data_IF_857046630123
#
_entry.id   IF_857046630123
#
_cell.length_a   1.000
_cell.length_b   1.000
_cell.length_c   1.000
_cell.angle_alpha   90.00
_cell.angle_beta   90.00
_cell.angle_gamma   90.00
#
_symmetry.space_group_name_H-M   'P 1'
#
loop_
_entity.id
_entity.type
_entity.pdbx_description
1 polymer ?
#
# COMPACT_ATOMS: atom_id res chain seq x y z
N UNK A 1 4.89 -8.43 -17.81
CA UNK A 1 4.93 -7.25 -17.20
C UNK A 1 3.33 -6.98 -16.49
N UNK A 2 3.38 -6.15 -15.21
CA UNK A 2 2.18 -5.63 -14.81
C UNK A 2 1.48 -4.76 -16.01
N UNK A 3 0.20 -5.43 -16.53
CA UNK A 3 -0.75 -4.44 -17.48
C UNK A 3 -1.07 -3.06 -16.81
N UNK A 4 -0.98 -3.13 -15.75
CA UNK A 4 -1.60 -1.57 -14.80
C UNK A 4 -0.33 -1.50 -13.99
N UNK A 5 -0.32 -0.26 -13.41
CA UNK A 5 0.45 0.33 -12.38
C UNK A 5 -0.71 0.90 -11.57
N UNK A 6 -0.27 0.89 -10.26
CA UNK A 6 -1.31 1.65 -9.20
C UNK A 6 -0.32 3.57 -9.50
N UNK A 7 -1.40 4.09 -9.51
CA UNK A 7 -0.66 5.79 -9.50
C UNK A 7 -1.39 6.12 -7.90
N UNK A 8 -0.22 6.60 -6.67
CA UNK A 8 -1.13 7.00 -5.49
C UNK A 8 -0.90 7.99 -5.36
N UNK A 9 -2.19 8.92 -4.80
CA UNK A 9 -1.68 10.29 -4.23
C UNK A 9 -1.54 9.97 -2.80
N UNK A 10 -0.56 10.50 -2.36
CA UNK A 10 -0.84 9.84 -0.65
C UNK A 10 -1.27 10.80 0.31
N UNK A 11 -1.02 11.98 -0.13
CA UNK A 11 -1.76 12.95 0.66
C UNK A 11 -3.29 13.07 0.60
N UNK A 12 -3.58 12.85 -0.68
CA UNK A 12 -5.18 12.75 -0.27
C UNK A 12 -5.76 11.04 -0.53
N UNK A 13 -5.01 10.27 -0.22
CA UNK A 13 -5.27 8.79 0.26
C UNK A 13 -6.40 8.30 -1.10
N UNK A 14 -5.72 8.51 -2.58
CA UNK A 14 -6.50 8.34 -3.87
C UNK A 14 -5.61 7.42 -4.41
N UNK A 15 -6.76 6.34 -5.75
CA UNK A 15 -5.25 5.69 -6.12
C UNK A 15 -6.21 5.77 -7.56
N UNK A 16 -5.68 5.49 -8.76
CA UNK A 16 -5.73 5.21 -9.75
C UNK A 16 -4.91 4.05 -10.66
N UNK A 17 -5.82 3.41 -10.90
CA UNK A 17 -5.27 1.95 -11.85
C UNK A 17 -5.03 2.49 -13.18
N UNK A 18 -3.25 2.72 -13.52
CA UNK A 18 -2.97 2.98 -14.46
C UNK A 18 -2.61 2.21 -15.62
N UNK A 19 -3.13 1.49 -16.74
CA UNK A 19 -3.19 0.75 -17.78
C UNK A 19 -1.68 1.24 -18.86
N UNK A 20 -0.92 0.29 -18.62
CA UNK A 20 0.35 0.76 -19.62
C UNK A 20 0.17 0.39 -20.75
N UNK A 21 -1.01 -0.24 -21.48
CA UNK A 21 -1.29 -0.41 -22.57
C UNK A 21 -1.23 0.85 -23.63
N UNK A 22 -0.01 1.45 -24.07
CA UNK A 22 -0.25 2.29 -25.54
C UNK A 22 0.17 3.87 -25.00
N UNK A 23 0.11 4.39 -23.90
CA UNK A 23 0.03 5.39 -23.46
C UNK A 23 1.04 5.52 -23.50
N UNK A 24 1.02 7.21 -23.67
CA UNK A 24 2.25 8.01 -22.93
C UNK A 24 2.52 8.36 -21.75
N UNK A 25 3.71 7.54 -21.06
CA UNK A 25 3.98 7.95 -19.64
C UNK A 25 4.43 9.74 -19.34
N UNK A 26 4.68 10.10 -20.42
CA UNK A 26 4.92 11.78 -19.92
C UNK A 26 4.06 12.87 -19.85
N UNK A 27 2.35 12.12 -20.20
CA UNK A 27 1.53 12.96 -20.13
C UNK A 27 0.18 12.25 -19.65
N UNK A 28 0.12 12.08 -18.40
CA UNK A 28 -0.38 10.90 -17.68
C UNK A 28 -1.74 11.43 -16.73
N UNK A 29 -2.68 11.38 -17.09
CA UNK A 29 -3.83 12.45 -16.43
C UNK A 29 -4.49 12.04 -14.98
N UNK A 30 -4.12 12.69 -13.83
CA UNK A 30 -4.15 12.20 -12.52
C UNK A 30 -5.08 13.10 -11.84
N UNK A 31 -5.98 14.16 -12.29
CA UNK A 31 -6.81 14.93 -12.11
C UNK A 31 -7.99 13.91 -10.98
N UNK A 32 -8.15 12.61 -11.72
CA UNK A 32 -9.41 12.10 -10.49
C UNK A 32 -8.57 12.15 -9.42
N UNK A 33 -7.29 11.75 -9.15
CA UNK A 33 -7.04 11.47 -7.70
C UNK A 33 -6.01 12.51 -7.09
N UNK A 34 -6.64 13.70 -8.10
CA UNK A 34 -6.24 15.31 -7.72
C UNK A 34 -5.10 15.84 -7.78
N UNK A 35 -4.30 15.32 -8.80
CA UNK A 35 -3.07 16.13 -9.19
C UNK A 35 -3.24 16.46 -10.78
N UNK A 36 -1.95 16.93 -10.90
CA UNK A 36 -1.80 17.45 -12.84
C UNK A 36 -2.52 16.38 -13.48
N UNK A 37 -3.27 16.95 -14.35
CA UNK A 37 -3.53 16.78 -15.52
C UNK A 37 -2.54 16.09 -16.65
N UNK A 38 -1.73 16.55 -16.46
CA UNK A 38 -0.49 16.35 -17.61
C UNK A 38 1.00 15.63 -16.29
N UNK A 39 1.23 14.70 -15.85
CA UNK A 39 2.30 14.05 -14.93
C UNK A 39 2.86 13.49 -16.05
N UNK A 40 4.55 13.57 -15.94
CA UNK A 40 5.30 13.06 -16.48
C UNK A 40 5.64 11.76 -15.33
N UNK A 41 5.77 10.79 -15.43
CA UNK A 41 5.90 9.12 -14.67
C UNK A 41 6.54 8.41 -16.07
N UNK A 42 7.40 8.91 -16.92
CA UNK A 42 8.09 7.89 -17.75
C UNK A 42 9.38 7.29 -16.84
N UNK A 43 9.96 8.35 -16.12
CA UNK A 43 11.26 8.17 -15.64
C UNK A 43 11.05 7.66 -14.25
N UNK A 44 10.08 7.17 -13.49
CA UNK A 44 9.47 7.00 -12.20
C UNK A 44 9.35 5.01 -12.43
N UNK A 45 8.22 4.82 -13.52
CA UNK A 45 8.43 3.61 -14.12
C UNK A 45 9.15 2.80 -14.51
N UNK A 46 9.47 1.52 -13.89
CA UNK A 46 10.18 0.45 -13.60
C UNK A 46 9.43 -0.61 -13.52
N UNK A 47 10.60 -1.56 -14.56
CA UNK A 47 10.38 -3.24 -14.95
C UNK A 47 9.40 -3.75 -13.27
N UNK A 48 9.48 -3.30 -12.19
CA UNK A 48 9.21 -4.48 -11.39
C UNK A 48 8.38 -3.59 -10.11
N UNK A 49 8.05 -1.93 -10.82
CA UNK A 49 7.06 -1.23 -10.15
C UNK A 49 5.71 -2.04 -10.23
N UNK A 50 4.97 -2.02 -8.97
CA UNK A 50 4.03 -2.42 -8.57
C UNK A 50 2.75 -1.04 -8.43
N UNK A 51 3.35 -0.13 -7.74
CA UNK A 51 2.35 2.03 -7.32
C UNK A 51 4.00 2.19 -7.72
N UNK A 52 3.16 3.55 -7.91
CA UNK A 52 3.94 4.87 -8.14
C UNK A 52 3.17 5.52 -7.10
N UNK A 53 4.26 6.39 -6.14
CA UNK A 53 3.58 6.89 -4.67
C UNK A 53 3.65 8.23 -5.22
N UNK A 54 2.85 9.38 -4.74
CA UNK A 54 3.27 10.51 -4.52
C UNK A 54 3.15 10.80 -2.70
N UNK A 55 4.50 11.30 -2.39
CA UNK A 55 4.08 11.97 -1.16
C UNK A 55 3.71 13.05 -0.64
N UNK A 56 3.56 14.07 -1.49
CA UNK A 56 3.40 15.94 -1.50
C UNK A 56 4.29 16.62 -1.86
N UNK A 57 5.53 16.08 -2.39
CA UNK A 57 6.88 16.52 -2.95
C UNK A 57 7.05 15.93 -3.84
N UNK A 58 7.14 14.43 -3.97
CA UNK A 58 7.92 13.52 -4.66
C UNK A 58 7.50 12.61 -4.92
N UNK A 59 8.01 11.34 -5.88
CA UNK A 59 7.27 10.40 -6.79
C UNK A 59 8.38 9.66 -6.54
N UNK A 60 7.53 8.18 -6.28
CA UNK A 60 8.33 7.19 -5.96
C UNK A 60 7.76 5.45 -6.49
N UNK A 61 8.68 4.99 -7.36
CA UNK A 61 8.47 3.92 -7.58
C UNK A 61 8.66 2.58 -6.26
N UNK A 62 7.42 1.89 -6.36
CA UNK A 62 7.36 1.06 -5.39
C UNK A 62 6.81 -0.52 -5.66
N UNK A 63 7.97 -1.56 -5.01
CA UNK A 63 7.46 -2.77 -5.31
C UNK A 63 6.11 -3.50 -4.73
N UNK A 64 5.84 -4.56 -5.18
CA UNK A 64 4.55 -4.97 -4.86
C UNK A 64 4.57 -4.68 -3.03
N UNK A 65 6.11 -5.45 -2.37
CA UNK A 65 6.03 -5.31 -1.06
C UNK A 65 6.20 -3.63 -0.46
N UNK A 66 6.91 -3.31 -0.77
CA UNK A 66 6.55 -1.90 -0.45
C UNK A 66 5.57 -1.19 -0.23
N UNK A 67 4.57 -1.43 -1.41
CA UNK A 67 3.17 -0.26 -1.26
C UNK A 67 2.44 -1.22 -0.16
N UNK A 68 2.41 -2.43 0.34
CA UNK A 68 1.32 -3.38 0.90
C UNK A 68 2.13 -2.58 2.21
N UNK A 69 3.40 -2.87 2.44
CA UNK A 69 3.80 -2.36 4.36
C UNK A 69 3.13 -0.56 4.11
N UNK A 70 3.02 -0.14 3.40
CA UNK A 70 2.80 1.29 3.04
C UNK A 70 1.10 1.54 3.36
N UNK A 71 0.38 0.56 2.99
CA UNK A 71 -0.90 0.90 3.17
C UNK A 71 -1.20 0.12 4.31
N UNK A 72 -0.66 -1.05 4.66
CA UNK A 72 -0.83 -1.12 6.12
C UNK A 72 -0.55 -0.39 7.18
N UNK A 73 0.37 0.61 6.84
CA UNK A 73 1.03 1.22 8.03
C UNK A 73 0.17 2.31 8.05
N UNK A 74 -0.16 3.05 6.84
CA UNK A 74 -1.54 4.04 6.90
C UNK A 74 -2.52 3.22 7.66
N UNK A 75 -3.13 2.03 7.17
CA UNK A 75 -4.23 2.16 8.10
C UNK A 75 -3.93 2.06 9.22
N UNK A 76 -3.01 1.19 10.07
CA UNK A 76 -2.60 1.25 11.55
C UNK A 76 -2.54 2.77 11.85
N UNK A 77 -2.19 3.81 11.10
CA UNK A 77 -2.20 4.95 11.88
C UNK A 77 -3.77 5.62 12.23
N UNK A 78 -4.26 5.42 10.64
CA UNK A 78 -5.59 5.76 10.75
C UNK A 78 -6.63 4.99 12.01
N UNK A 79 -6.31 4.19 12.12
CA UNK A 79 -7.08 3.38 13.53
C UNK A 79 -6.69 3.51 14.77
N UNK A 80 -5.36 4.52 14.99
CA UNK A 80 -5.17 4.50 16.46
C UNK A 80 -5.80 5.82 17.07
N UNK A 81 -5.89 5.30 18.60
CA UNK A 81 -6.87 5.89 19.10
C UNK A 81 -8.11 5.80 19.20
N UNK A 82 -8.62 4.73 18.45
CA UNK A 82 -10.00 4.29 17.68
C UNK A 82 -10.13 3.16 18.45
N UNK A 83 -9.71 2.45 18.73
CA UNK A 83 -9.75 1.31 19.65
C UNK A 83 -8.92 1.17 20.93
N UNK A 84 -9.74 -0.07 21.75
CA UNK A 84 -8.82 0.10 23.24
C UNK A 84 -7.45 -0.57 23.01
N UNK A 85 -6.08 0.18 23.79
CA UNK A 85 -5.15 -0.05 23.88
C UNK A 85 -4.76 -1.50 23.75
N UNK A 86 -5.42 -2.39 24.20
CA UNK A 86 -5.97 -3.90 24.27
C UNK A 86 -5.62 -4.26 22.74
N UNK A 87 -6.69 -3.78 21.74
CA UNK A 87 -7.05 -4.24 20.67
C UNK A 87 -6.16 -3.41 19.92
N UNK A 88 -5.63 -2.49 20.15
CA UNK A 88 -4.56 -1.84 18.93
C UNK A 88 -3.76 -2.87 19.43
N UNK A 89 -2.87 -3.46 20.31
CA UNK A 89 -1.67 -4.43 20.21
C UNK A 89 -1.97 -5.71 19.47
N UNK A 90 -3.33 -5.95 19.58
CA UNK A 90 -3.83 -7.52 18.92
C UNK A 90 -3.77 -6.77 17.41
N UNK A 91 -3.62 -5.65 16.79
CA UNK A 91 -4.01 -5.26 15.38
C UNK A 91 -2.17 -5.05 15.28
N UNK A 92 -1.83 -4.46 15.95
CA UNK A 92 0.12 -4.43 15.49
C UNK A 92 0.50 -5.27 15.51
N UNK A 93 0.27 -6.69 16.37
CA UNK A 93 0.58 -7.66 16.61
C UNK A 93 0.11 -8.80 14.83
N UNK A 94 -0.45 -8.42 14.51
CA UNK A 94 -1.30 -9.27 13.38
C UNK A 94 -0.41 -8.53 12.13
N UNK A 95 -0.32 -7.20 11.75
CA UNK A 95 0.33 -6.42 10.74
C UNK A 95 1.29 -7.08 10.69
N UNK A 96 2.86 -7.28 12.22
CA UNK A 96 3.72 -7.77 12.26
C UNK A 96 4.04 -9.11 11.43
N UNK A 97 2.85 -9.91 12.03
CA UNK A 97 2.43 -11.25 11.61
C UNK A 97 2.53 -11.36 9.62
N UNK A 98 1.86 -10.31 8.80
CA UNK A 98 2.23 -10.10 7.97
C UNK A 98 3.20 -10.29 6.83
N UNK A 99 4.27 -9.07 8.01
CA UNK A 99 5.43 -8.86 7.32
C UNK A 99 6.06 -10.44 7.13
N UNK A 100 5.96 -10.88 8.42
CA UNK A 100 6.58 -12.56 8.63
C UNK A 100 6.08 -13.11 7.35
N UNK A 101 4.78 -13.62 6.69
CA UNK A 101 4.43 -14.18 6.02
C UNK A 101 4.86 -13.86 4.46
N UNK A 102 4.93 -12.45 4.42
CA UNK A 102 5.17 -11.87 2.89
C UNK A 102 6.80 -12.33 2.70
N UNK A 103 7.60 -12.71 3.94
CA UNK A 103 8.74 -13.12 3.62
C UNK A 103 8.91 -14.87 3.62
N UNK A 104 7.72 -15.01 3.43
CA UNK A 104 7.55 -16.53 3.18
C UNK A 104 7.76 -17.93 4.74
N UNK A 105 7.88 -16.98 5.71
CA UNK A 105 8.03 -17.53 7.02
C UNK A 105 6.61 -17.74 7.65
N UNK A 106 5.40 -17.40 7.33
CA UNK A 106 4.23 -17.43 8.13
C UNK A 106 3.31 -18.00 7.03
N UNK A 107 2.40 -18.89 7.65
CA UNK A 107 0.90 -19.11 6.78
C UNK A 107 0.01 -17.88 7.09
N UNK A 108 -1.24 -18.14 6.50
CA UNK A 108 -2.34 -17.35 6.63
C UNK A 108 -2.84 -18.76 7.98
N UNK A 109 -2.64 -19.08 7.58
CA UNK A 109 -3.41 -20.40 9.05
C UNK A 109 -3.08 -19.96 10.24
N UNK A 110 -1.25 -19.88 10.24
CA UNK A 110 -0.63 -19.97 11.53
C UNK A 110 -1.16 -17.77 12.18
N UNK A 111 -1.23 -17.04 11.02
CA UNK A 111 -1.81 -15.94 11.34
C UNK A 111 -3.05 -15.46 12.29
N UNK A 112 -3.75 -16.72 11.01
CA UNK A 112 -4.89 -16.34 11.82
C UNK A 112 -5.65 -16.96 13.41
N UNK A 113 -4.90 -18.20 13.23
CA UNK A 113 -4.60 -19.14 14.86
C UNK A 113 -3.88 -17.91 15.89
N UNK A 114 -3.13 -17.28 15.76
CA UNK A 114 -2.17 -16.17 16.57
C UNK A 114 -3.49 -15.60 17.02
N UNK A 115 -4.08 -14.68 15.97
CA UNK A 115 -5.01 -13.54 16.26
C UNK A 115 -6.07 -14.10 16.70
N UNK A 116 -6.96 -15.31 16.55
CA UNK A 116 -7.66 -15.60 17.61
C UNK A 116 -7.64 -16.02 18.75
N UNK A 117 -6.17 -16.86 18.89
CA UNK A 117 -5.62 -16.80 20.48
C UNK A 117 -5.67 -15.57 21.14
N UNK A 118 -5.40 -14.90 20.85
CA UNK A 118 -5.30 -12.97 21.42
C UNK A 118 -6.46 -12.38 21.73
N UNK A 119 -7.53 -12.72 20.58
CA UNK A 119 -9.09 -12.15 20.90
C UNK A 119 -9.44 -13.07 22.06
N UNK A 120 -9.55 -14.13 21.69
CA UNK A 120 -10.21 -15.54 23.10
C UNK A 120 -9.46 -15.31 24.61
N UNK A 121 -7.94 -14.41 24.46
CA UNK A 121 -7.08 -14.82 25.80
C UNK A 121 -8.02 -13.40 26.36
N UNK A 122 -8.80 -12.85 26.08
CA UNK A 122 -9.74 -11.48 26.72
C UNK A 122 -10.50 -11.69 27.46
#
# INVERSE_FOLDING_TARGET
MADTVIVYNQVKQQLLNLPLDHQSLAHVDLTKIGLSSSADLSHVIKSDTFAVVFDGSSWTSQTYMQWEDLRINEALQAIKGKYSESTEKILAHFVAGMDVKYQGKKSWVALLEELGKEIEAR
#
